data_IF_859424417940
#
_entry.id   IF_859424417940
#
_cell.length_a   1.000
_cell.length_b   1.000
_cell.length_c   1.000
_cell.angle_alpha   90.00
_cell.angle_beta   90.00
_cell.angle_gamma   90.00
#
_symmetry.space_group_name_H-M   'P 1'
#
loop_
_entity.id
_entity.type
_entity.pdbx_description
1 polymer ?
#
# COMPACT_ATOMS: atom_id res chain seq x y z
N UNK A 1 -9.97 7.86 9.20
CA UNK A 1 -9.72 6.89 7.91
C UNK A 1 -8.62 7.21 7.54
N UNK A 2 -7.60 6.51 7.56
CA UNK A 2 -6.26 7.07 6.50
C UNK A 2 -6.00 6.30 5.21
N UNK A 3 -5.33 7.08 4.75
CA UNK A 3 -4.93 7.06 2.79
C UNK A 3 -3.43 6.71 2.91
N UNK A 4 -2.99 5.69 1.82
CA UNK A 4 -1.47 5.80 1.35
C UNK A 4 -1.48 6.80 0.66
N UNK A 5 -0.18 7.44 0.93
CA UNK A 5 0.02 8.91 0.22
C UNK A 5 1.74 8.93 -0.18
N UNK A 6 2.52 7.92 0.01
CA UNK A 6 3.82 7.77 -0.37
C UNK A 6 4.24 5.87 -0.47
N UNK A 7 4.99 5.61 -0.81
CA UNK A 7 5.54 3.94 -0.61
C UNK A 7 7.12 3.88 -0.87
N UNK A 8 7.44 3.08 -0.01
CA UNK A 8 8.85 3.05 -0.09
C UNK A 8 9.22 1.22 -0.84
N UNK A 9 9.93 1.14 -1.81
CA UNK A 9 10.50 -0.11 -2.41
C UNK A 9 11.39 -0.40 -2.17
N UNK A 10 11.84 -1.92 -2.25
CA UNK A 10 13.06 -2.00 -2.65
C UNK A 10 14.21 -2.30 -3.92
N UNK A 11 15.05 -2.39 -4.28
CA UNK A 11 15.84 -2.93 -5.33
C UNK A 11 15.52 -3.91 -6.07
N UNK A 12 14.34 -4.42 -5.95
CA UNK A 12 13.81 -5.16 -7.15
C UNK A 12 12.55 -4.51 -7.44
N UNK A 13 12.18 -3.71 -6.70
CA UNK A 13 10.81 -2.42 -6.87
C UNK A 13 9.78 -3.00 -6.07
N UNK A 14 9.41 -3.91 -5.22
CA UNK A 14 8.67 -4.45 -4.66
C UNK A 14 8.46 -3.45 -3.49
N UNK A 15 7.23 -3.08 -2.91
CA UNK A 15 6.68 -2.18 -1.38
C UNK A 15 7.00 -2.69 -0.71
N UNK A 16 7.67 -2.24 0.44
CA UNK A 16 8.53 -2.74 1.28
C UNK A 16 7.40 -2.09 2.57
N UNK A 17 7.15 -0.93 2.70
CA UNK A 17 6.65 0.10 3.34
C UNK A 17 5.88 0.49 3.14
N UNK A 18 5.23 1.04 4.01
CA UNK A 18 3.87 2.89 3.06
C UNK A 18 4.17 4.01 4.04
N UNK A 19 3.54 4.96 3.61
CA UNK A 19 3.20 6.23 4.77
C UNK A 19 1.97 6.68 4.64
N UNK A 20 0.67 6.91 5.57
CA UNK A 20 -0.57 7.01 5.82
C UNK A 20 -0.44 8.75 5.55
N UNK A 21 -1.34 9.21 5.39
CA UNK A 21 -1.56 10.56 5.69
C UNK A 21 -2.36 11.15 6.81
N UNK A 22 -1.57 10.16 8.52
CA UNK A 22 -1.06 10.66 9.25
C UNK A 22 0.13 10.69 9.75
N UNK A 23 0.77 10.52 8.65
CA UNK A 23 2.55 10.35 8.18
C UNK A 23 3.00 9.17 9.60
N UNK A 24 2.38 8.47 9.62
CA UNK A 24 2.62 7.01 9.95
C UNK A 24 3.52 6.27 9.15
N UNK A 25 4.98 5.58 9.42
CA UNK A 25 5.64 4.64 7.95
C UNK A 25 5.08 3.26 8.99
N UNK A 26 4.40 2.41 7.91
CA UNK A 26 4.20 0.74 8.24
C UNK A 26 4.56 -0.02 7.33
N UNK A 27 5.64 -1.00 7.85
CA UNK A 27 5.75 -2.48 6.95
C UNK A 27 4.22 -3.21 5.59
N UNK A 28 4.88 -3.43 4.43
CA UNK A 28 3.67 -3.74 3.55
C UNK A 28 2.93 -4.84 3.93
N UNK A 29 3.18 -5.64 5.10
CA UNK A 29 2.83 -6.53 5.84
C UNK A 29 1.61 -6.09 6.87
N UNK A 30 2.02 -4.92 7.32
CA UNK A 30 1.02 -4.04 8.33
C UNK A 30 0.00 -3.45 7.53
N UNK A 31 0.34 -2.72 6.73
CA UNK A 31 -0.74 -2.14 5.51
C UNK A 31 -1.44 -3.43 4.65
N UNK A 32 -1.53 -4.50 4.47
CA UNK A 32 -2.36 -5.99 4.49
C UNK A 32 -3.40 -5.67 5.19
N UNK A 33 -2.43 -6.05 6.63
CA UNK A 33 -3.60 -6.31 7.95
C UNK A 33 -4.39 -5.00 7.67
N UNK A 34 -4.33 -3.74 7.82
CA UNK A 34 -4.64 -2.19 8.27
C UNK A 34 -6.00 -2.09 6.66
N UNK A 35 -5.32 -2.55 6.10
CA UNK A 35 -6.80 -2.33 5.00
C UNK A 35 -8.13 -3.89 5.02
N UNK A 36 -7.02 -4.96 5.59
CA UNK A 36 -8.12 -6.03 5.60
C UNK A 36 -9.51 -5.57 6.48
N UNK A 37 -8.69 -5.15 7.77
CA UNK A 37 -9.37 -4.15 9.04
C UNK A 37 -10.43 -3.07 8.13
N UNK A 38 -9.99 -2.39 7.28
CA UNK A 38 -10.73 -1.33 7.02
C UNK A 38 -10.04 -0.07 7.52
N UNK A 39 -9.04 -0.30 8.63
CA UNK A 39 -8.30 1.46 8.59
C UNK A 39 -7.59 2.03 7.85
N UNK A 40 -7.15 1.52 6.32
CA UNK A 40 -6.94 2.46 5.23
C UNK A 40 -7.49 2.33 4.16
N UNK A 41 -8.47 3.70 4.23
CA UNK A 41 -9.39 3.62 2.81
C UNK A 41 -8.81 3.71 1.46
N UNK A 42 -9.84 3.86 0.37
CA UNK A 42 -9.10 3.84 -0.45
C UNK A 42 -8.40 2.29 -0.86
N UNK A 43 -7.93 1.58 -0.28
CA UNK A 43 -7.62 0.46 -0.49
C UNK A 43 -7.97 -0.67 -0.75
N UNK A 44 -7.79 -1.77 -1.49
CA UNK A 44 -8.47 -3.26 -1.59
C UNK A 44 -7.39 -4.36 -1.63
N UNK A 45 -7.64 -5.77 -1.30
CA UNK A 45 -6.84 -6.86 -1.19
C UNK A 45 -6.93 -7.53 -2.17
N UNK A 46 -6.21 -8.30 -2.92
CA UNK A 46 -6.55 -9.02 -3.98
C UNK A 46 -5.63 -10.01 -3.98
N UNK A 47 -5.95 -11.40 -4.17
CA UNK A 47 -4.94 -12.58 -4.42
C UNK A 47 -4.48 -12.61 -5.33
N UNK A 48 -3.45 -12.45 -5.77
CA UNK A 48 -2.40 -12.63 -7.53
C UNK A 48 -2.48 -14.47 -7.31
N UNK A 49 -1.79 -14.60 -8.83
CA UNK A 49 -2.30 -16.20 -9.46
C UNK A 49 -1.06 -17.16 -8.59
N UNK A 50 -0.47 -16.08 -7.81
CA UNK A 50 0.42 -17.00 -6.98
C UNK A 50 -0.10 -17.20 -5.36
N UNK A 51 -0.90 -16.98 -5.20
CA UNK A 51 -1.57 -16.79 -3.70
C UNK A 51 -1.21 -16.01 -3.12
N UNK A 52 -0.02 -14.70 -3.15
CA UNK A 52 -0.26 -13.94 -2.24
C UNK A 52 -1.24 -12.50 -1.98
N UNK A 53 -1.36 -12.06 -1.48
CA UNK A 53 -2.01 -11.21 -0.94
C UNK A 53 -1.44 -9.50 -1.67
N UNK A 54 -1.86 -8.72 -2.67
CA UNK A 54 -1.49 -7.85 -3.06
C UNK A 54 -2.48 -6.79 -2.65
N UNK A 55 -1.93 -5.31 -2.27
CA UNK A 55 -2.66 -4.29 -1.71
C UNK A 55 -2.69 -3.37 -3.16
N UNK A 56 -4.08 -2.66 -3.68
CA UNK A 56 -4.12 -2.30 -4.53
C UNK A 56 -4.90 -0.76 -4.29
N UNK A 57 -4.43 0.02 -4.81
CA UNK A 57 -5.29 1.26 -4.89
C UNK A 57 -6.37 1.66 -5.47
N UNK A 58 -7.67 2.36 -4.89
CA UNK A 58 -9.10 2.39 -5.08
C UNK A 58 -9.06 4.15 -5.52
N UNK A 59 -8.45 4.92 -5.08
CA UNK A 59 -8.38 6.13 -5.42
C UNK A 59 -8.06 6.65 -6.57
N UNK A 60 -7.46 6.25 -7.66
CA UNK A 60 -6.82 6.76 -9.00
C UNK A 60 -6.55 5.49 -9.85
N UNK A 61 -6.15 6.15 -10.88
CA UNK A 61 -6.07 5.01 -12.04
C UNK A 61 -4.76 4.80 -11.80
N UNK A 62 -3.73 5.29 -11.24
CA UNK A 62 -2.56 4.37 -10.76
C UNK A 62 -2.66 3.09 -9.52
N UNK A 63 -3.56 2.57 -9.83
CA UNK A 63 -3.62 1.00 -9.11
C UNK A 63 -2.54 0.21 -8.36
N UNK A 64 -1.23 0.59 -8.72
CA UNK A 64 -0.41 -0.02 -7.88
C UNK A 64 0.60 0.54 -7.07
N UNK A 65 0.12 1.62 -6.90
CA UNK A 65 0.62 3.17 -6.34
C UNK A 65 2.67 3.17 -7.50
N UNK A 66 2.29 3.07 -8.25
CA UNK A 66 3.56 3.44 -9.02
C UNK A 66 4.44 4.94 -9.43
N UNK A 67 3.14 5.84 -9.29
CA UNK A 67 3.06 7.32 -9.30
C UNK A 67 3.31 7.87 -7.95
N UNK A 68 2.96 6.91 -6.83
CA UNK A 68 3.51 7.75 -5.09
C UNK A 68 4.59 7.64 -5.51
N UNK A 69 4.92 8.65 -4.78
CA UNK A 69 6.33 9.25 -3.81
C UNK A 69 7.12 8.11 -3.17
N UNK A 70 8.63 8.61 -3.06
CA UNK A 70 9.20 7.41 -2.02
C UNK A 70 9.29 8.49 -0.91
N UNK A 71 9.07 7.44 0.18
CA UNK A 71 9.07 7.84 1.35
C UNK A 71 11.03 8.85 1.61
N UNK A 72 11.34 8.12 0.90
CA UNK A 72 12.97 8.65 0.79
C UNK A 72 13.72 8.96 -0.60
#
# INVERSE_FOLDING_TARGET
>A
MEYIVAVQRNSSGDIVSVQTSKGRIISYQKALMEAEAGMLGGTEIQWNKDGNRILLNKMSEDIYFSDFPSIY
#
